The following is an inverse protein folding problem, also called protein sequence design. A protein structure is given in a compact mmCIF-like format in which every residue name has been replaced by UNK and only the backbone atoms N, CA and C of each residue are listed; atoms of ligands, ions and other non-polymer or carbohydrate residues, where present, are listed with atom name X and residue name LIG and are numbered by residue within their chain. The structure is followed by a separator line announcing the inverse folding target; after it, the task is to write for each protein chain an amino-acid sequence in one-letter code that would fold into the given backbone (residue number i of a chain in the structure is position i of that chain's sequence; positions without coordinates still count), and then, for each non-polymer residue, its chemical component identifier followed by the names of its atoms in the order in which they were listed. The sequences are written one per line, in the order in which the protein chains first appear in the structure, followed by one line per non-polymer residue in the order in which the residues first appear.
data_IF_678985764580
#
_entry.id   IF_678985764580
#
_cell.length_a   1.000
_cell.length_b   1.000
_cell.length_c   1.000
_cell.angle_alpha   90.00
_cell.angle_beta   90.00
_cell.angle_gamma   90.00
#
_symmetry.space_group_name_H-M   'P 1'
#
loop_
_entity.id
_entity.type
_entity.pdbx_description
1 polymer ?
#
# COMPACT_ATOMS: atom_id res chain seq x y z
N UNK A 1 29.05 -11.66 -22.66
CA UNK A 1 28.69 -12.45 -21.46
C UNK A 1 26.54 -12.57 -21.53
N UNK A 2 26.45 -13.74 -22.24
CA UNK A 2 25.28 -13.79 -21.66
C UNK A 2 24.92 -14.34 -20.66
N UNK A 3 23.93 -13.52 -19.80
CA UNK A 3 23.05 -13.84 -18.79
C UNK A 3 22.32 -14.83 -18.98
N UNK A 4 22.61 -16.13 -18.29
CA UNK A 4 21.22 -17.03 -18.20
C UNK A 4 19.70 -17.04 -17.55
N UNK A 5 18.73 -17.43 -18.59
CA UNK A 5 17.48 -17.06 -17.49
C UNK A 5 17.20 -17.06 -16.51
N UNK A 6 17.82 -18.44 -15.77
CA UNK A 6 17.81 -18.35 -14.30
C UNK A 6 18.40 -17.07 -13.06
N UNK A 7 19.43 -17.03 -14.11
CA UNK A 7 20.36 -15.67 -13.10
C UNK A 7 19.59 -14.69 -13.32
N UNK A 8 19.22 -14.08 -14.64
CA UNK A 8 18.15 -13.16 -14.68
C UNK A 8 16.90 -12.91 -13.47
N UNK A 9 15.71 -13.99 -13.89
CA UNK A 9 15.16 -14.46 -12.93
C UNK A 9 14.98 -14.14 -11.80
N UNK A 10 16.25 -14.67 -11.13
CA UNK A 10 16.79 -14.35 -9.81
C UNK A 10 17.36 -13.08 -9.67
N UNK A 11 18.03 -12.73 -10.65
CA UNK A 11 18.14 -10.98 -10.04
C UNK A 11 17.08 -10.04 -10.21
N UNK A 12 16.14 -10.22 -10.84
CA UNK A 12 14.66 -9.77 -11.04
C UNK A 12 13.92 -9.82 -9.99
N UNK A 13 13.84 -10.62 -9.46
CA UNK A 13 13.22 -10.95 -8.03
C UNK A 13 13.76 -10.75 -6.99
N UNK A 14 14.89 -10.36 -6.77
CA UNK A 14 15.71 -10.01 -5.58
C UNK A 14 15.76 -8.72 -5.64
N UNK A 15 15.84 -7.74 -7.01
CA UNK A 15 15.65 -6.12 -6.97
C UNK A 15 14.71 -5.51 -6.67
N UNK A 16 13.20 -6.35 -7.12
CA UNK A 16 11.92 -6.28 -6.55
C UNK A 16 11.28 -6.54 -5.57
N UNK A 17 12.06 -7.21 -4.22
CA UNK A 17 12.11 -7.81 -2.88
C UNK A 17 12.82 -6.57 -2.49
N UNK A 18 14.11 -6.18 -3.07
CA UNK A 18 15.05 -5.45 -2.05
C UNK A 18 14.58 -3.99 -2.42
N UNK A 19 13.55 -3.55 -3.20
CA UNK A 19 12.43 -2.39 -3.49
C UNK A 19 12.06 -1.95 -2.59
N UNK A 20 11.09 -2.93 -2.25
CA UNK A 20 9.65 -3.28 -1.33
C UNK A 20 10.45 -3.22 0.25
N UNK A 21 11.64 -3.71 0.39
CA UNK A 21 12.68 -3.74 1.95
C UNK A 21 12.71 -2.10 2.00
N UNK A 22 12.63 -1.17 1.41
CA UNK A 22 13.02 0.25 0.95
C UNK A 22 11.81 0.68 1.20
N UNK A 23 10.95 -0.11 0.75
CA UNK A 23 8.98 0.70 0.84
C UNK A 23 9.06 0.61 2.51
N UNK A 24 9.36 -0.78 2.97
CA UNK A 24 9.06 -0.84 4.79
C UNK A 24 10.00 -0.42 5.42
N UNK A 25 11.17 0.17 5.15
CA UNK A 25 12.00 0.57 5.75
C UNK A 25 11.56 2.41 5.87
N UNK A 26 10.65 3.04 4.91
CA UNK A 26 10.26 3.82 5.06
C UNK A 26 8.82 4.37 5.58
N UNK A 27 8.16 2.96 5.56
CA UNK A 27 6.91 2.69 6.42
C UNK A 27 7.37 3.12 7.48
N UNK A 28 8.49 2.49 8.58
CA UNK A 28 8.25 2.14 10.09
C UNK A 28 9.66 3.54 10.34
N UNK A 29 9.89 4.74 9.53
CA UNK A 29 10.93 5.67 9.42
C UNK A 29 10.16 6.95 9.67
N UNK A 30 8.95 7.01 8.65
CA UNK A 30 8.05 8.12 8.05
C UNK A 30 6.91 7.48 7.78
N UNK A 31 5.67 7.23 8.31
CA UNK A 31 4.55 6.28 7.86
C UNK A 31 3.63 6.75 7.33
N UNK A 32 4.18 8.66 7.16
CA UNK A 32 2.86 9.11 6.05
C UNK A 32 3.77 9.71 5.09
N UNK A 33 4.73 9.92 4.68
CA UNK A 33 6.07 10.81 3.73
C UNK A 33 5.67 9.56 2.47
N UNK A 34 5.44 10.53 1.22
CA UNK A 34 4.71 9.57 0.16
C UNK A 34 3.96 8.67 -0.19
N UNK A 35 2.79 8.90 0.65
CA UNK A 35 1.78 7.63 0.91
C UNK A 35 0.29 8.32 0.88
N UNK A 36 -0.37 7.08 -0.03
CA UNK A 36 -1.77 7.49 0.04
C UNK A 36 -2.74 7.03 1.51
N UNK A 37 -1.86 6.87 2.35
CA UNK A 37 -2.36 5.46 3.67
C UNK A 37 -3.04 6.98 4.37
N UNK A 38 -2.70 8.46 4.38
CA UNK A 38 -3.14 9.44 4.90
C UNK A 38 -4.56 9.45 4.55
N UNK A 39 -4.73 9.34 3.43
CA UNK A 39 -6.14 10.08 2.20
C UNK A 39 -7.23 8.53 2.95
N UNK A 40 -6.69 7.17 3.02
CA UNK A 40 -7.37 5.95 3.44
C UNK A 40 -7.43 6.16 4.99
N UNK A 41 -6.80 6.49 5.78
CA UNK A 41 -6.77 7.10 7.59
C UNK A 41 -8.53 8.49 6.91
N UNK A 42 -8.18 8.95 6.76
CA UNK A 42 -9.44 9.98 6.54
C UNK A 42 -10.59 9.32 6.02
N UNK A 43 -10.89 8.90 5.27
CA UNK A 43 -11.58 8.67 4.59
C UNK A 43 -12.20 7.32 5.55
N UNK A 44 -11.51 6.28 6.12
CA UNK A 44 -11.84 5.60 7.02
C UNK A 44 -12.38 5.85 8.42
N UNK A 45 -12.28 7.37 8.66
CA UNK A 45 -12.36 7.76 10.00
C UNK A 45 -14.08 8.65 9.52
N UNK A 46 -14.33 8.95 7.94
CA UNK A 46 -15.37 9.70 7.49
C UNK A 46 -16.37 8.71 7.60
N UNK A 47 -15.89 7.62 7.20
CA UNK A 47 -16.89 6.52 6.89
C UNK A 47 -17.51 6.20 8.50
N UNK A 48 -16.45 5.72 9.40
CA UNK A 48 -16.85 5.09 11.13
C UNK A 48 -18.09 6.62 11.47
N UNK A 49 -17.37 7.37 11.55
CA UNK A 49 -18.72 8.83 12.01
C UNK A 49 -19.70 9.20 11.41
N UNK A 50 -19.65 8.45 10.01
CA UNK A 50 -21.12 8.84 9.22
C UNK A 50 -21.06 9.91 8.57
N UNK A 51 -19.80 10.64 8.32
CA UNK A 51 -19.33 11.49 7.35
C UNK A 51 -19.47 11.41 5.93
N UNK A 52 -19.66 12.75 4.76
CA UNK A 52 -19.49 12.50 3.45
C UNK A 52 -18.14 12.08 3.24
N UNK A 53 -17.84 10.96 2.61
CA UNK A 53 -16.66 10.39 1.86
C UNK A 53 -15.69 11.20 0.84
N UNK A 54 -16.35 11.90 0.20
CA UNK A 54 -15.94 12.69 -0.94
C UNK A 54 -16.11 14.18 -0.61
N UNK A 55 -15.75 14.95 -0.87
CA UNK A 55 -15.47 16.81 -0.86
C UNK A 55 -15.57 16.83 -2.44
N UNK A 56 -16.69 17.16 -2.61
CA UNK A 56 -17.20 17.64 -4.19
C UNK A 56 -16.40 19.18 -4.52
N UNK A 57 -16.54 19.68 -3.90
CA UNK A 57 -15.47 21.26 -3.78
C UNK A 57 -14.28 21.33 -3.60
N UNK A 58 -13.54 20.06 -3.66
CA UNK A 58 -12.24 19.62 -3.32
C UNK A 58 -11.70 18.51 -3.94
N UNK A 59 -10.49 18.58 -5.28
CA UNK A 59 -9.69 17.30 -5.90
C UNK A 59 -8.90 16.55 -4.60
N UNK A 60 -8.72 16.84 -3.48
CA UNK A 60 -7.46 16.62 -2.69
C UNK A 60 -8.25 16.30 -2.06
N UNK A 61 -7.84 14.72 -1.07
CA UNK A 61 -8.67 13.97 -0.32
C UNK A 61 -8.97 12.89 -0.58
N UNK A 62 -10.40 12.02 -0.36
CA UNK A 62 -10.68 10.72 -0.54
C UNK A 62 -10.84 10.55 -2.02
N UNK A 63 -10.42 9.80 -2.28
CA UNK A 63 -10.68 9.87 -3.96
C UNK A 63 -10.67 7.90 -4.51
N UNK A 64 -10.60 7.33 -3.77
CA UNK A 64 -11.49 5.61 -3.68
C UNK A 64 -12.64 5.19 -3.61
N UNK A 65 -12.98 3.92 -3.98
CA UNK A 65 -14.03 3.78 -3.89
C UNK A 65 -14.49 3.40 -2.40
N UNK A 66 -15.61 3.77 -1.94
CA UNK A 66 -16.49 3.64 -0.70
C UNK A 66 -15.83 2.28 0.45
N UNK A 67 -15.76 1.34 -0.36
CA UNK A 67 -15.46 -0.10 0.04
C UNK A 67 -13.80 0.24 0.76
N UNK A 68 -13.19 0.77 0.16
CA UNK A 68 -12.01 0.34 0.59
C UNK A 68 -11.85 1.42 2.22
N UNK A 69 -12.28 2.25 2.43
CA UNK A 69 -12.57 2.65 3.42
C UNK A 69 -13.06 2.24 4.35
N UNK A 70 -14.43 1.23 4.41
CA UNK A 70 -14.54 0.17 4.95
C UNK A 70 -13.20 -0.93 5.08
N UNK A 71 -12.87 -1.05 4.35
CA UNK A 71 -11.84 -2.62 4.43
C UNK A 71 -10.18 -1.80 4.96
N UNK A 72 -10.56 -0.30 4.97
CA UNK A 72 -9.32 -0.36 5.60
C UNK A 72 -9.12 0.15 6.89
N UNK A 73 -10.44 -0.17 7.66
CA UNK A 73 -10.81 0.10 9.17
C UNK A 73 -9.66 -0.44 10.02
N UNK A 74 -9.88 -1.95 9.66
CA UNK A 74 -8.59 -2.87 10.76
C UNK A 74 -7.42 -2.26 10.47
N UNK A 75 -6.80 -2.03 9.70
CA UNK A 75 -5.80 -1.27 9.46
C UNK A 75 -5.17 -0.08 10.28
N UNK A 76 -6.41 0.94 10.04
CA UNK A 76 -6.22 2.06 10.71
C UNK A 76 -6.06 2.09 12.27
N UNK A 77 -6.82 1.03 12.65
CA UNK A 77 -6.86 0.26 14.00
C UNK A 77 -5.30 -0.49 14.13
N UNK A 78 -4.41 -0.45 14.17
CA UNK A 78 -3.09 -1.36 13.84
C UNK A 78 -1.97 0.34 14.16
N UNK A 79 -2.68 1.19 13.91
CA UNK A 79 -1.98 2.47 14.07
C UNK A 79 -1.02 2.83 12.99
N UNK A 80 -0.13 3.71 12.43
CA UNK A 80 0.26 4.52 11.54
C UNK A 80 1.68 3.36 11.25
N UNK A 81 2.38 3.00 12.12
CA UNK A 81 3.55 1.89 11.48
C UNK A 81 3.22 0.75 11.63
N UNK A 82 2.38 -0.47 12.47
CA UNK A 82 2.23 -1.54 12.40
C UNK A 82 1.36 -1.67 11.23
N UNK A 83 -0.25 -0.55 11.18
CA UNK A 83 -0.87 -0.47 10.21
C UNK A 83 -0.86 -0.36 8.63
N UNK A 84 0.61 0.55 8.73
CA UNK A 84 1.13 0.87 7.42
C UNK A 84 2.29 -0.55 7.07
N UNK A 85 2.73 -0.65 7.55
CA UNK A 85 3.53 -2.45 7.27
C UNK A 85 2.65 -3.47 6.93
N UNK A 86 1.79 -3.74 7.55
CA UNK A 86 0.58 -4.80 6.98
C UNK A 86 -0.04 -4.53 5.44
N UNK A 87 -0.15 -3.30 5.68
CA UNK A 87 -1.11 -2.26 4.37
C UNK A 87 0.09 -2.73 3.69
N UNK A 88 1.05 -2.33 3.51
CA UNK A 88 2.11 -2.77 2.25
C UNK A 88 2.69 -4.15 2.15
N UNK A 89 2.74 -4.62 3.04
CA UNK A 89 2.70 -6.50 2.83
C UNK A 89 2.04 -7.28 1.99
N UNK A 90 0.83 -7.10 2.23
CA UNK A 90 -0.36 -7.41 1.81
C UNK A 90 -0.57 -6.83 -0.09
N UNK A 91 -0.80 -5.53 0.41
CA UNK A 91 -0.45 -5.16 -1.42
C UNK A 91 0.82 -5.69 -2.37
N UNK A 92 1.90 -5.84 -1.56
CA UNK A 92 3.01 -6.47 -2.50
C UNK A 92 2.80 -7.58 -2.15
N UNK A 93 2.00 -8.14 -1.70
CA UNK A 93 2.09 -10.10 -1.50
C UNK A 93 0.93 -10.52 -3.00
N UNK A 94 -0.02 -9.73 -2.76
CA UNK A 94 -1.47 -9.75 -3.84
C UNK A 94 -0.35 -9.71 -5.16
N UNK A 95 0.28 -8.22 -5.10
CA UNK A 95 0.58 -7.65 -6.63
C UNK A 95 2.03 -8.46 -7.25
N UNK A 96 2.60 -9.05 -6.08
CA UNK A 96 4.25 -10.11 -6.30
C UNK A 96 3.02 -11.54 -7.41
N UNK A 97 2.15 -11.99 -6.66
CA UNK A 97 1.47 -13.20 -6.80
C UNK A 97 0.58 -13.10 -7.94
N UNK A 98 0.11 -11.77 -8.09
CA UNK A 98 -0.51 -11.67 -9.31
C UNK A 98 0.14 -11.72 -10.72
N UNK A 99 1.31 -10.70 -10.43
CA UNK A 99 2.74 -10.85 -11.44
C UNK A 99 2.76 -11.97 -12.02
N UNK A 100 3.42 -13.09 -10.96
CA UNK A 100 4.11 -13.64 -11.19
C UNK A 100 3.13 -14.99 -12.07
N UNK A 101 1.69 -14.57 -12.00
CA UNK A 101 0.55 -16.12 -12.23
C UNK A 101 0.29 -14.95 -14.09
N UNK A 102 0.98 -13.22 -14.38
CA UNK A 102 0.52 -13.05 -15.78
C UNK A 102 1.67 -13.54 -17.09
N UNK A 103 2.97 -13.93 -15.89
CA UNK A 103 4.29 -14.76 -16.89
C UNK A 103 4.36 -16.12 -17.22
#
# INVERSE_FOLDING_TARGET
MTISKPVFDRLGLSLWVGAFLVVLGMVLWSPYTRTVMQAYGFGSEAFLSGQPLYNLQSEMGYLYAPAFAALYVPVLKLGPHLGGLVWHVLGFAVLTFAAMRQV
#
